data_IF_069768712489
#
_entry.id   IF_069768712489
#
_cell.length_a   1.000
_cell.length_b   1.000
_cell.length_c   1.000
_cell.angle_alpha   90.00
_cell.angle_beta   90.00
_cell.angle_gamma   90.00
#
_symmetry.space_group_name_H-M   'P 1'
#
loop_
_entity.id
_entity.type
_entity.pdbx_description
1 polymer ?
#
# COMPACT_ATOMS: atom_id res chain seq x y z
N UNK A 1 -8.56 -4.20 18.52
CA UNK A 1 -9.91 -3.61 17.39
C UNK A 1 -9.75 -4.05 15.84
N UNK A 2 -10.38 -4.32 15.35
CA UNK A 2 -10.69 -4.36 14.05
C UNK A 2 -10.41 -2.57 13.20
N UNK A 3 -9.35 -2.19 12.35
CA UNK A 3 -10.25 -0.96 11.80
C UNK A 3 -11.11 -0.62 11.23
N UNK A 4 -11.95 0.44 11.31
CA UNK A 4 -13.16 0.75 10.91
C UNK A 4 -12.96 0.92 9.29
N UNK A 5 -13.64 1.25 8.55
CA UNK A 5 -13.80 1.56 7.09
C UNK A 5 -12.92 2.64 6.66
N UNK A 6 -13.37 3.31 7.59
CA UNK A 6 -13.20 4.95 7.37
C UNK A 6 -11.52 5.32 7.95
N UNK A 7 -11.22 4.61 9.08
CA UNK A 7 -9.72 4.26 9.47
C UNK A 7 -8.22 3.90 7.97
N UNK A 8 -9.14 2.73 7.80
CA UNK A 8 -8.81 1.80 6.49
C UNK A 8 -8.07 2.93 5.55
N UNK A 9 -9.54 3.86 4.59
CA UNK A 9 -9.51 4.94 4.26
C UNK A 9 -8.79 5.94 4.30
N UNK A 10 -9.05 6.68 5.33
CA UNK A 10 -7.38 7.43 6.19
C UNK A 10 -6.39 7.19 5.82
N UNK A 11 -5.88 6.19 6.38
CA UNK A 11 -4.54 5.28 6.42
C UNK A 11 -3.95 5.16 4.48
N UNK A 12 -4.70 4.91 3.91
CA UNK A 12 -4.59 4.59 2.72
C UNK A 12 -4.41 6.83 1.71
N UNK A 13 -5.23 7.25 1.78
CA UNK A 13 -5.27 8.50 1.97
C UNK A 13 -3.97 9.62 2.29
N UNK A 14 -3.05 8.98 3.41
CA UNK A 14 -1.98 9.29 3.79
C UNK A 14 -1.12 9.62 2.80
N UNK A 15 -0.35 7.93 2.28
CA UNK A 15 0.08 7.64 1.44
C UNK A 15 0.15 8.39 0.43
N UNK A 16 -1.27 8.81 -0.74
CA UNK A 16 -0.90 9.62 -1.85
C UNK A 16 -0.97 11.11 -1.45
N UNK A 17 -1.17 11.90 -0.17
CA UNK A 17 -0.41 13.23 0.33
C UNK A 17 0.89 13.31 0.71
N UNK A 18 1.16 12.22 0.84
CA UNK A 18 2.87 12.10 1.15
C UNK A 18 3.75 12.38 -0.32
N UNK A 19 3.16 11.41 -1.76
CA UNK A 19 3.77 11.42 -2.69
C UNK A 19 3.75 12.72 -3.56
N UNK A 20 2.71 13.52 -3.06
CA UNK A 20 2.40 15.27 -3.54
C UNK A 20 3.98 16.02 -3.16
N UNK A 21 4.41 15.96 -4.31
CA UNK A 21 6.09 16.96 -4.06
C UNK A 21 7.03 15.58 -3.60
N UNK A 22 6.97 14.29 -3.57
CA UNK A 22 8.22 13.53 -3.23
C UNK A 22 8.15 12.18 -3.81
N UNK A 23 9.41 11.40 -4.46
CA UNK A 23 9.20 10.34 -4.83
C UNK A 23 8.43 9.22 -4.11
N UNK A 24 7.89 8.57 -5.40
CA UNK A 24 6.73 7.14 -5.00
C UNK A 24 7.72 5.89 -4.53
N UNK A 25 7.15 5.72 -3.37
CA UNK A 25 8.31 4.36 -2.50
C UNK A 25 6.77 3.55 -3.15
N UNK A 26 7.14 2.62 -3.60
CA UNK A 26 5.82 1.61 -3.85
C UNK A 26 5.94 0.46 -3.33
N UNK A 27 6.88 0.25 -2.27
CA UNK A 27 7.25 -0.31 -1.55
C UNK A 27 6.12 0.01 -0.19
N UNK A 28 6.64 1.00 0.52
CA UNK A 28 5.77 1.53 1.32
C UNK A 28 4.48 1.62 1.39
N UNK A 29 3.87 1.67 -0.04
CA UNK A 29 1.97 1.58 -0.86
C UNK A 29 2.13 0.30 -0.76
N UNK A 30 2.48 -0.38 -0.71
CA UNK A 30 2.79 -2.53 -0.76
C UNK A 30 2.02 -2.77 0.31
N UNK A 31 2.77 -2.42 1.53
CA UNK A 31 3.08 -2.44 3.01
C UNK A 31 1.21 -1.75 3.65
N UNK A 32 1.48 -0.73 3.26
CA UNK A 32 0.41 -0.03 3.51
C UNK A 32 -1.32 -0.45 3.50
N UNK A 33 -1.30 -1.48 2.28
CA UNK A 33 -2.47 -1.81 1.67
C UNK A 33 -2.33 -3.28 1.78
N UNK A 34 -1.49 -4.07 1.97
CA UNK A 34 -1.76 -4.88 2.59
C UNK A 34 -2.00 -4.98 3.96
N UNK A 35 -1.82 -4.55 4.94
CA UNK A 35 -2.23 -4.09 6.22
C UNK A 35 -3.39 -3.32 6.31
N UNK A 36 -3.96 -2.72 5.35
CA UNK A 36 -5.69 -2.51 5.22
C UNK A 36 -6.67 -3.20 5.08
N UNK A 37 -6.21 -3.97 3.35
CA UNK A 37 -6.74 -4.61 3.01
C UNK A 37 -6.76 -6.58 3.53
N UNK A 38 -5.84 -6.53 4.50
CA UNK A 38 -5.42 -8.28 4.70
C UNK A 38 -5.43 -9.05 3.52
N UNK A 39 -4.69 -8.45 2.82
CA UNK A 39 -4.26 -9.09 1.91
C UNK A 39 -2.66 -9.16 1.37
N UNK A 40 -2.12 -10.15 0.68
CA UNK A 40 -0.89 -10.05 -0.33
C UNK A 40 -1.26 -8.84 -1.33
N UNK A 41 -0.07 -8.11 -1.84
CA UNK A 41 0.31 -6.97 -2.88
C UNK A 41 1.06 -6.54 -3.81
N UNK A 42 1.08 -7.26 -4.89
CA UNK A 42 2.27 -6.85 -6.18
C UNK A 42 1.79 -5.57 -6.84
N UNK A 43 2.80 -5.01 -6.61
CA UNK A 43 2.39 -3.56 -7.45
C UNK A 43 3.44 -3.94 -8.78
N UNK A 44 3.41 -4.02 -10.24
CA UNK A 44 3.97 -4.63 -11.43
C UNK A 44 3.67 -4.02 -12.50
N UNK A 45 4.99 -3.08 -12.57
CA UNK A 45 5.45 -2.46 -14.11
C UNK A 45 4.75 -3.33 -15.23
N UNK A 46 4.84 -2.29 -16.18
CA UNK A 46 3.81 -2.94 -17.43
C UNK A 46 4.70 -3.72 -18.15
N UNK A 47 6.56 -3.63 -17.80
CA UNK A 47 6.90 -4.66 -18.46
C UNK A 47 7.76 -6.11 -17.15
N UNK A 48 6.40 -6.47 -16.67
CA UNK A 48 6.67 -7.65 -15.81
C UNK A 48 7.88 -6.73 -14.59
N UNK A 49 8.20 -5.76 -14.05
CA UNK A 49 9.39 -5.09 -13.53
C UNK A 49 8.36 -5.23 -11.75
N UNK A 50 8.80 -6.31 -10.61
CA UNK A 50 8.38 -5.40 -9.63
C UNK A 50 8.55 -4.42 -9.21
N UNK A 51 7.45 -3.70 -8.85
CA UNK A 51 7.75 -2.01 -8.39
C UNK A 51 7.56 -1.80 -6.44
N UNK A 52 6.83 -2.98 -6.16
CA UNK A 52 6.82 -3.02 -4.67
C UNK A 52 6.25 -4.35 -4.51
N UNK A 53 6.20 -4.99 -3.38
CA UNK A 53 5.93 -6.03 -2.80
C UNK A 53 5.22 -6.23 -1.09
N UNK A 54 3.86 -6.81 -0.91
CA UNK A 54 3.90 -6.61 0.75
C UNK A 54 3.33 -8.80 0.93
N UNK A 55 3.69 -9.17 1.34
CA UNK A 55 3.09 -10.59 1.95
C UNK A 55 2.72 -10.62 3.32
N UNK A 56 1.51 -10.93 3.13
CA UNK A 56 0.88 -11.42 4.66
C UNK A 56 1.28 -12.95 5.08
N UNK A 57 2.30 -12.63 5.91
CA UNK A 57 2.46 -13.75 6.89
C UNK A 57 1.12 -14.29 7.69
N UNK A 58 0.12 -15.50 7.08
CA UNK A 58 -0.87 -15.85 7.86
C UNK A 58 -0.10 -16.38 9.18
#
# INVERSE_FOLDING_TARGET
MQKSLLEKSRSIYKILQKIAGNPVDFFEMAEVLADNLECSVFIVGRRGGIGGLSLIHI
#
